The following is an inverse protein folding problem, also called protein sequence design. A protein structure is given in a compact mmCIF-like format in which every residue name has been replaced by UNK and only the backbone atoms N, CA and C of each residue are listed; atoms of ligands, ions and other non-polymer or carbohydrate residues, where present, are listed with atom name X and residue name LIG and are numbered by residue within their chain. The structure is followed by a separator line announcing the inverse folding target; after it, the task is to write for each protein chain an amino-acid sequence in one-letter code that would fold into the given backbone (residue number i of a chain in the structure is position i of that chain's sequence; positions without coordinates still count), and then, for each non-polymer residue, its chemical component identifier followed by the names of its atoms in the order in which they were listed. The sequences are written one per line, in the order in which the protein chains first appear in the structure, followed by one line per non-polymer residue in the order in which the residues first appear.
data_IF_362853468156
#
_entry.id   IF_362853468156
#
_cell.length_a   1.000
_cell.length_b   1.000
_cell.length_c   1.000
_cell.angle_alpha   90.00
_cell.angle_beta   90.00
_cell.angle_gamma   90.00
#
_symmetry.space_group_name_H-M   'P 1'
#
loop_
_entity.id
_entity.type
_entity.pdbx_description
1 polymer ?
#
# COMPACT_ATOMS: atom_id res chain seq x y z
N UNK A 1 -15.94 -27.06 10.59
CA UNK A 1 -16.94 -26.96 9.58
C UNK A 1 -16.79 -25.01 9.84
N UNK A 2 -15.91 -24.75 9.51
CA UNK A 2 -15.29 -23.04 9.39
C UNK A 2 -16.36 -22.67 7.98
N UNK A 3 -17.49 -21.94 8.96
CA UNK A 3 -18.52 -21.05 8.00
C UNK A 3 -18.08 -19.57 7.46
N UNK A 4 -17.12 -19.39 6.09
CA UNK A 4 -16.80 -18.25 6.11
C UNK A 4 -17.29 -17.06 6.03
N UNK A 5 -17.19 -16.42 6.77
CA UNK A 5 -18.57 -15.13 6.57
C UNK A 5 -19.05 -14.72 5.27
N UNK A 6 -19.27 -14.94 4.49
CA UNK A 6 -19.81 -14.06 2.98
C UNK A 6 -20.48 -12.91 3.30
N UNK A 7 -19.99 -12.01 2.45
CA UNK A 7 -20.84 -10.58 2.54
C UNK A 7 -21.76 -10.68 1.65
N UNK A 8 -22.79 -9.93 1.40
CA UNK A 8 -24.29 -10.23 0.80
C UNK A 8 -24.58 -10.03 -0.53
N UNK A 9 -23.35 -10.55 -1.14
CA UNK A 9 -22.69 -10.23 -2.52
C UNK A 9 -22.04 -11.31 -2.51
N UNK A 10 -22.12 -12.81 -1.88
CA UNK A 10 -20.62 -13.99 -2.44
C UNK A 10 -19.50 -13.99 -2.67
N UNK A 11 -18.84 -12.95 -2.53
CA UNK A 11 -17.75 -12.64 -2.69
C UNK A 11 -16.46 -12.53 -1.30
N UNK A 12 -15.31 -12.85 -1.55
CA UNK A 12 -14.56 -12.74 -0.47
C UNK A 12 -14.19 -11.58 -0.04
N UNK A 13 -14.08 -10.79 1.02
CA UNK A 13 -13.50 -9.98 1.58
C UNK A 13 -12.24 -9.66 1.10
N UNK A 14 -11.39 -10.91 0.61
CA UNK A 14 -9.77 -10.73 -0.41
C UNK A 14 -9.95 -10.31 -1.77
N UNK A 15 -11.35 -10.80 -2.11
CA UNK A 15 -11.18 -10.41 -3.78
C UNK A 15 -11.60 -9.14 -3.90
N UNK A 16 -12.94 -8.51 -3.00
CA UNK A 16 -12.97 -7.27 -3.17
C UNK A 16 -12.00 -6.06 -2.78
N UNK A 17 -11.04 -6.35 -2.11
CA UNK A 17 -9.95 -5.55 -1.36
C UNK A 17 -8.56 -5.58 -2.44
N UNK A 18 -8.60 -6.88 -3.35
CA UNK A 18 -7.68 -6.49 -4.54
C UNK A 18 -8.17 -5.95 -5.66
N UNK A 19 -9.70 -6.39 -5.91
CA UNK A 19 -10.07 -5.35 -6.85
C UNK A 19 -10.24 -3.60 -7.00
N UNK A 20 -10.37 -3.64 -5.45
CA UNK A 20 -10.13 -1.41 -5.29
C UNK A 20 -8.73 -1.44 -5.58
N UNK A 21 -7.69 -2.62 -4.95
CA UNK A 21 -6.24 -2.33 -5.58
C UNK A 21 -5.44 -1.88 -6.80
N UNK A 22 -6.72 -3.16 -7.70
CA UNK A 22 -6.44 -2.81 -8.60
C UNK A 22 -7.21 -1.68 -9.59
N UNK A 23 -8.28 -0.92 -8.98
CA UNK A 23 -9.03 0.27 -9.44
C UNK A 23 -8.08 1.23 -8.88
N UNK A 24 -6.64 1.62 -7.90
CA UNK A 24 -6.04 2.26 -7.87
C UNK A 24 -4.88 2.47 -8.65
N UNK A 25 -4.66 0.94 -10.06
CA UNK A 25 -3.52 1.13 -10.34
C UNK A 25 -3.66 1.78 -11.60
N UNK A 26 -2.53 3.09 -11.65
CA UNK A 26 -2.46 3.94 -12.60
C UNK A 26 -3.32 5.10 -11.98
N UNK A 27 -3.73 5.39 -10.94
CA UNK A 27 -4.36 6.68 -10.38
C UNK A 27 -3.13 6.89 -10.18
N UNK A 28 -2.99 8.71 -10.84
CA UNK A 28 -1.97 9.82 -10.09
C UNK A 28 -2.49 10.46 -8.91
N UNK A 29 -2.11 10.69 -7.81
CA UNK A 29 -2.26 10.94 -6.47
C UNK A 29 -1.28 12.00 -6.47
N UNK A 30 -1.18 13.20 -5.27
CA UNK A 30 -0.22 14.14 -4.65
C UNK A 30 0.14 13.06 -3.44
N UNK A 31 1.73 13.14 -2.87
CA UNK A 31 1.54 12.70 -1.76
C UNK A 31 2.96 13.19 -0.89
N UNK A 32 3.18 13.24 0.21
CA UNK A 32 4.35 13.39 0.79
C UNK A 32 5.12 12.33 1.65
N UNK A 33 6.48 12.66 0.70
CA UNK A 33 7.44 11.31 1.33
C UNK A 33 7.56 11.29 2.65
N UNK A 34 7.08 10.52 3.97
CA UNK A 34 7.84 10.26 5.16
C UNK A 34 8.78 9.88 5.62
N UNK A 35 9.51 9.17 5.02
CA UNK A 35 10.75 8.43 4.81
C UNK A 35 10.51 6.66 5.17
N UNK A 36 11.72 6.38 5.74
CA UNK A 36 11.39 4.65 5.10
C UNK A 36 11.85 4.04 6.61
N UNK A 37 11.15 2.94 6.81
CA UNK A 37 11.18 1.66 7.73
C UNK A 37 11.89 0.72 7.43
N UNK A 38 12.86 0.28 7.99
CA UNK A 38 13.58 -1.11 7.97
C UNK A 38 12.73 -2.37 8.88
N UNK A 39 11.81 -3.11 8.29
CA UNK A 39 11.45 -4.30 8.89
C UNK A 39 12.29 -5.47 8.72
N UNK A 40 12.81 -6.13 10.16
CA UNK A 40 13.21 -7.35 9.78
C UNK A 40 12.49 -8.43 10.19
N UNK A 41 12.47 -9.29 9.16
CA UNK A 41 11.97 -10.81 8.73
C UNK A 41 12.56 -11.26 10.01
N UNK A 42 12.06 -12.65 10.70
CA UNK A 42 12.76 -13.62 11.22
C UNK A 42 14.08 -14.46 11.34
N UNK A 43 14.00 -14.22 9.77
CA UNK A 43 15.34 -15.39 9.07
C UNK A 43 16.44 -13.78 9.12
N UNK A 44 16.00 -13.23 9.63
CA UNK A 44 17.34 -11.98 9.65
C UNK A 44 17.30 -11.65 8.45
N UNK A 45 16.54 -11.44 7.38
CA UNK A 45 16.17 -10.73 6.44
C UNK A 45 15.73 -9.38 6.69
N UNK A 46 16.28 -8.16 6.57
CA UNK A 46 15.55 -6.96 6.65
C UNK A 46 15.30 -6.78 4.81
N UNK A 47 13.67 -5.90 5.32
CA UNK A 47 12.91 -5.36 4.17
C UNK A 47 12.77 -3.85 4.32
N UNK A 48 12.93 -3.00 3.70
CA UNK A 48 12.91 -1.65 3.91
C UNK A 48 11.35 -1.21 3.16
N UNK A 49 10.68 -1.06 3.84
CA UNK A 49 9.54 0.00 3.27
C UNK A 49 9.49 1.62 3.52
N UNK A 50 9.51 2.09 2.41
CA UNK A 50 8.98 3.69 2.27
C UNK A 50 7.69 4.19 2.29
N UNK A 51 7.36 4.63 3.07
CA UNK A 51 6.24 5.72 3.57
C UNK A 51 5.94 6.55 2.70
N UNK A 52 4.61 6.56 2.43
CA UNK A 52 3.97 8.16 1.71
C UNK A 52 2.82 8.02 1.95
N UNK A 53 2.68 9.13 2.59
CA UNK A 53 1.40 9.52 3.33
C UNK A 53 0.18 10.42 1.78
N UNK A 54 -0.84 10.12 1.35
CA UNK A 54 -1.73 10.56 0.44
C UNK A 54 -2.21 11.78 0.67
N UNK A 55 -2.34 12.52 0.15
CA UNK A 55 -2.90 14.33 0.11
C UNK A 55 -4.22 14.54 -0.41
N UNK A 56 -4.09 14.14 -1.71
CA UNK A 56 -5.25 13.69 -2.35
C UNK A 56 -6.34 13.17 -1.95
N UNK A 57 -7.90 13.92 -1.70
CA UNK A 57 -8.83 13.26 -1.40
C UNK A 57 -9.60 12.03 -1.82
N UNK A 58 -9.36 12.58 -3.29
CA UNK A 58 -9.85 11.13 -4.37
C UNK A 58 -9.33 9.81 -3.65
N UNK A 59 -8.29 9.86 -3.40
CA UNK A 59 -6.53 8.65 -3.13
C UNK A 59 -7.20 8.20 -1.60
N UNK A 60 -7.65 9.23 -0.83
CA UNK A 60 -7.74 8.92 0.50
C UNK A 60 -9.20 8.11 0.42
N UNK A 61 -9.87 8.56 -0.30
CA UNK A 61 -11.68 7.95 0.11
C UNK A 61 -11.19 6.13 -0.20
N UNK A 62 -10.67 6.15 -1.75
CA UNK A 62 -10.55 4.59 -2.48
C UNK A 62 -9.79 3.75 -1.32
N UNK A 63 -8.76 4.69 -0.21
CA UNK A 63 -8.07 3.83 0.71
C UNK A 63 -8.86 3.73 2.05
N UNK A 64 -9.82 4.63 2.16
CA UNK A 64 -10.78 4.38 3.49
C UNK A 64 -12.08 3.08 3.34
N UNK A 65 -12.48 3.27 1.66
CA UNK A 65 -13.20 1.95 1.34
C UNK A 65 -12.29 0.46 1.45
N UNK A 66 -11.08 0.78 1.00
CA UNK A 66 -9.98 -0.78 1.56
C UNK A 66 -10.03 -1.54 2.91
N UNK A 67 -9.62 0.03 3.66
CA UNK A 67 -9.71 -0.35 5.15
C UNK A 67 -10.79 -0.79 5.86
N UNK A 68 -12.07 -0.46 5.16
CA UNK A 68 -13.22 -0.66 5.93
C UNK A 68 -13.20 -1.71 5.09
N UNK A 69 -13.10 -2.77 4.28
CA UNK A 69 -12.92 -4.22 3.63
C UNK A 69 -12.27 -5.15 4.51
N UNK A 70 -11.08 -4.41 5.21
CA UNK A 70 -10.07 -5.07 5.79
C UNK A 70 -10.76 -5.85 7.27
N UNK A 71 -11.69 -5.09 7.76
CA UNK A 71 -12.04 -5.42 9.02
C UNK A 71 -11.07 -5.17 10.46
N UNK A 72 -10.26 -4.80 10.28
CA UNK A 72 -9.27 -4.88 11.27
C UNK A 72 -8.65 -6.40 11.87
N UNK A 73 -8.78 -7.11 10.51
CA UNK A 73 -7.63 -8.21 10.70
C UNK A 73 -6.38 -8.13 10.50
N UNK A 74 -5.69 -6.89 10.16
CA UNK A 74 -4.45 -6.62 9.15
C UNK A 74 -4.14 -7.51 8.45
N UNK A 75 -4.79 -8.23 7.65
CA UNK A 75 -4.38 -8.96 6.30
C UNK A 75 -3.58 -8.31 5.47
N UNK A 76 -3.88 -6.94 5.21
CA UNK A 76 -3.38 -5.64 4.14
C UNK A 76 -3.32 -4.71 4.68
N UNK A 77 -1.54 -5.03 5.07
CA UNK A 77 -0.55 -4.00 5.71
C UNK A 77 0.20 -3.32 4.68
N UNK A 78 -0.54 -2.83 3.20
CA UNK A 78 0.05 -2.00 2.50
C UNK A 78 -0.04 -0.26 2.83
N UNK A 79 -1.38 -0.50 3.74
CA UNK A 79 -2.05 0.73 4.19
C UNK A 79 -2.08 1.08 5.39
N UNK A 80 -2.15 2.41 5.97
CA UNK A 80 -2.43 2.59 7.39
C UNK A 80 -3.02 4.00 6.95
N UNK A 81 -4.40 3.82 7.51
CA UNK A 81 -5.18 5.25 7.24
C UNK A 81 -4.75 5.89 6.01
N UNK A 82 -4.30 6.69 5.73
CA UNK A 82 -3.70 7.73 4.29
C UNK A 82 -2.53 7.43 4.22
N UNK A 83 -1.79 6.71 4.33
CA UNK A 83 -0.31 6.31 4.27
C UNK A 83 -0.08 4.97 3.68
N UNK A 84 0.45 4.86 2.91
CA UNK A 84 0.92 3.95 2.14
C UNK A 84 2.26 3.19 2.16
N UNK A 85 2.17 1.88 2.75
CA UNK A 85 3.67 0.87 3.18
C UNK A 85 4.24 0.46 2.17
N UNK A 86 5.20 1.28 0.81
CA UNK A 86 5.63 1.17 0.34
C UNK A 86 6.77 -0.30 -0.27
N UNK A 87 6.82 -0.72 -1.28
CA UNK A 87 8.37 -1.58 -1.12
C UNK A 87 9.49 -0.94 -1.53
N UNK A 88 8.96 -0.08 -3.07
CA UNK A 88 9.98 0.59 -3.40
C UNK A 88 9.28 1.80 -4.60
N UNK A 89 9.85 2.85 -4.62
CA UNK A 89 9.65 4.07 -5.52
C UNK A 89 10.99 4.05 -6.50
N UNK A 90 10.39 4.24 -7.81
CA UNK A 90 10.65 4.03 -8.83
C UNK A 90 10.83 5.82 -9.21
N UNK A 91 12.04 6.31 -9.57
CA UNK A 91 11.99 8.02 -10.05
C UNK A 91 12.46 8.57 -8.99
N UNK A 92 12.53 8.08 -7.56
CA UNK A 92 13.13 8.78 -6.43
C UNK A 92 14.50 8.55 -6.26
N UNK A 93 15.70 9.13 -6.65
CA UNK A 93 16.85 9.23 -5.83
C UNK A 93 17.82 8.48 -4.64
N UNK A 94 18.11 7.43 -3.91
CA UNK A 94 18.31 6.93 -3.01
C UNK A 94 18.91 7.90 -2.44
N UNK A 95 19.02 8.73 -1.29
CA UNK A 95 19.90 9.58 -1.50
C UNK A 95 19.51 11.23 -1.16
N UNK A 96 18.54 11.86 -2.12
CA UNK A 96 17.98 12.88 -2.02
C UNK A 96 16.81 13.47 -0.79
N UNK A 97 17.51 13.55 0.22
CA UNK A 97 16.83 14.48 1.45
C UNK A 97 16.24 15.43 1.32
N UNK A 98 16.34 15.80 0.21
CA UNK A 98 15.98 17.61 -0.39
C UNK A 98 14.69 17.03 -0.98
N UNK A 99 13.71 15.52 -1.36
CA UNK A 99 12.47 15.85 -1.54
C UNK A 99 11.76 15.47 -0.23
N UNK A 100 11.81 16.56 0.36
CA UNK A 100 10.94 16.62 1.89
C UNK A 100 9.79 17.87 1.30
N UNK A 101 8.94 17.28 0.09
CA UNK A 101 7.76 17.76 -0.32
C UNK A 101 6.65 16.98 -0.92
N UNK A 102 5.17 17.75 -1.11
CA UNK A 102 4.60 16.88 -2.06
C UNK A 102 4.83 16.74 -3.11
N UNK A 103 4.75 15.10 -3.54
CA UNK A 103 5.12 14.74 -4.85
C UNK A 103 3.92 14.05 -5.64
N UNK A 104 4.15 14.08 -6.90
CA UNK A 104 2.98 13.37 -7.62
C UNK A 104 3.45 11.70 -7.94
N UNK A 105 2.63 10.86 -7.02
CA UNK A 105 2.84 9.43 -7.43
C UNK A 105 2.11 8.85 -8.09
N UNK A 106 2.18 7.77 -8.76
CA UNK A 106 1.11 6.92 -9.17
C UNK A 106 1.91 5.30 -8.82
N UNK A 107 0.68 4.31 -8.66
CA UNK A 107 0.87 3.35 -8.86
C UNK A 107 1.11 2.47 -9.68
N UNK A 108 2.04 1.82 -9.41
CA UNK A 108 2.88 1.48 -10.50
C UNK A 108 2.46 -0.18 -10.92
N UNK A 109 2.97 -0.72 -9.41
CA UNK A 109 2.83 -2.30 -9.45
C UNK A 109 2.21 -2.70 -7.94
N UNK A 110 1.52 -3.78 -8.38
CA UNK A 110 0.92 -4.64 -6.99
C UNK A 110 1.70 -6.12 -7.15
N UNK A 111 2.04 -6.11 -5.98
CA UNK A 111 1.86 -7.74 -5.72
C UNK A 111 0.99 -8.26 -4.93
N UNK A 112 0.50 -9.38 -4.65
CA UNK A 112 -0.21 -10.09 -3.67
C UNK A 112 0.84 -11.61 -3.52
N UNK A 113 0.52 -12.01 -2.35
CA UNK A 113 1.22 -12.69 -1.80
C UNK A 113 0.65 -13.43 -0.21
N UNK A 114 0.65 -14.61 -0.02
CA UNK A 114 0.59 -15.22 1.26
C UNK A 114 1.82 -15.63 1.91
N UNK A 115 2.56 -14.89 2.99
CA UNK A 115 3.42 -15.00 3.79
C UNK A 115 2.92 -15.94 4.93
N UNK A 116 3.65 -16.38 5.39
CA UNK A 116 3.86 -16.62 6.78
C UNK A 116 4.25 -15.84 8.11
N UNK A 117 3.20 -15.10 8.14
CA UNK A 117 3.67 -14.42 9.42
C UNK A 117 3.49 -14.88 10.85
N UNK A 118 4.52 -15.59 11.77
CA UNK A 118 4.73 -15.71 13.05
C UNK A 118 4.20 -15.44 14.02
N UNK A 119 4.47 -14.03 14.30
CA UNK A 119 4.11 -13.34 15.34
C UNK A 119 2.57 -13.54 15.77
N UNK A 120 1.72 -13.28 14.09
CA UNK A 120 0.19 -13.52 14.76
C UNK A 120 -0.05 -15.03 14.60
N UNK A 121 0.46 -15.47 14.95
CA UNK A 121 -0.12 -17.30 15.16
C UNK A 121 -0.98 -17.71 14.26
N UNK A 122 -1.28 -17.03 12.94
CA UNK A 122 -1.91 -17.31 11.75
C UNK A 122 -0.72 -18.13 10.49
N UNK A 123 -1.35 -19.67 10.09
CA UNK A 123 -0.27 -20.24 9.36
C UNK A 123 -0.10 -18.92 7.78
N UNK A 124 -0.46 -18.13 7.71
CA UNK A 124 -0.24 -17.38 6.45
C UNK A 124 -1.58 -16.19 6.93
N UNK A 125 -0.52 -14.86 6.25
CA UNK A 125 -1.39 -13.69 5.97
C UNK A 125 -1.32 -13.01 5.01
N UNK A 126 -2.01 -12.48 4.62
CA UNK A 126 -2.22 -12.30 2.90
C UNK A 126 -1.01 -10.94 3.58
N UNK A 127 0.16 -10.72 1.86
CA UNK A 127 0.56 -9.35 1.94
C UNK A 127 0.31 -8.49 0.75
N UNK A 128 0.13 -7.36 0.52
CA UNK A 128 0.46 -6.64 -0.51
C UNK A 128 2.21 -5.57 -0.42
N UNK A 129 2.54 -6.19 -1.11
CA UNK A 129 3.46 -4.98 -1.69
C UNK A 129 3.19 -4.15 -3.18
N UNK A 130 3.23 -2.89 -2.44
CA UNK A 130 2.92 -1.91 -3.38
C UNK A 130 4.15 -1.01 -3.43
N UNK A 131 4.06 -0.90 -5.10
CA UNK A 131 5.37 -0.23 -5.99
C UNK A 131 4.65 1.17 -6.81
N UNK A 132 5.44 2.48 -5.99
CA UNK A 132 5.04 3.31 -6.76
C UNK A 132 5.78 4.31 -7.42
N UNK A 133 5.47 5.08 -8.34
CA UNK A 133 6.29 5.70 -9.47
C UNK A 133 6.13 7.37 -9.29
N UNK A 134 7.23 7.99 -8.63
CA UNK A 134 7.59 8.97 -8.75
C UNK A 134 7.17 9.82 -9.70
N UNK A 135 6.27 10.41 -10.18
CA UNK A 135 6.03 11.49 -11.34
C UNK A 135 6.92 12.68 -11.24
N UNK A 136 7.71 13.19 -12.63
CA UNK A 136 8.20 14.50 -12.34
C UNK A 136 7.40 15.32 -11.78
N UNK A 137 7.76 16.39 -11.35
CA UNK A 137 7.03 18.14 -11.29
C UNK A 137 6.54 17.97 -12.68
N UNK A 138 5.24 18.34 -12.79
CA UNK A 138 4.70 19.07 -13.80
C UNK A 138 4.92 20.47 -14.42
N UNK A 139 5.44 19.67 -15.47
CA UNK A 139 6.29 21.20 -16.64
C UNK A 139 5.21 22.07 -17.15
N UNK A 140 3.79 21.52 -16.33
CA UNK A 140 2.74 22.41 -16.88
C UNK A 140 2.20 23.18 -15.61
N UNK A 141 3.38 24.30 -15.81
CA UNK A 141 3.47 25.99 -15.31
C UNK A 141 4.42 26.59 -16.28
N UNK A 142 4.14 27.05 -17.50
CA UNK A 142 5.16 28.06 -17.81
C UNK A 142 4.07 28.67 -19.19
#
# INVERSE_FOLDING_TARGET
MLCGVMDQFGESPEDRILDLYEELKGVEFQGHYLGHREKRSHDGRSVTFHLVEVISEGMKSKMEAIIGCDRGDDVWKGIDRHTFWVSSIDGQSEGNEESKGISCYKLDRLTHGKQVLKWQRKDYSSVISIYLKALPPDSRNH
#
